data_IF_505725066290
#
_entry.id   IF_505725066290
#
_cell.length_a   1.000
_cell.length_b   1.000
_cell.length_c   1.000
_cell.angle_alpha   90.00
_cell.angle_beta   90.00
_cell.angle_gamma   90.00
#
_symmetry.space_group_name_H-M   'P 1'
#
loop_
_entity.id
_entity.type
_entity.pdbx_description
1 polymer ?
#
# COMPACT_ATOMS: atom_id res chain seq x y z
N UNK A 1 -1.49 5.77 -17.48
CA UNK A 1 -0.20 5.61 -15.92
C UNK A 1 -1.69 5.80 -15.32
N UNK A 2 -2.73 7.02 -15.05
CA UNK A 2 -3.62 7.09 -13.96
C UNK A 2 -4.26 6.25 -13.60
N UNK A 3 -5.06 5.92 -14.36
CA UNK A 3 -5.62 4.35 -14.39
C UNK A 3 -5.17 3.27 -13.22
N UNK A 4 -3.97 2.70 -13.50
CA UNK A 4 -2.89 2.16 -13.22
C UNK A 4 -2.68 2.71 -11.75
N UNK A 5 -2.23 3.83 -11.65
CA UNK A 5 -2.32 4.27 -10.41
C UNK A 5 -3.15 4.39 -9.11
N UNK A 6 -4.11 4.45 -9.87
CA UNK A 6 -5.76 4.45 -9.07
C UNK A 6 -5.87 3.13 -8.91
N UNK A 7 -5.70 2.37 -9.69
CA UNK A 7 -5.70 0.36 -9.26
C UNK A 7 -4.77 0.16 -8.14
N UNK A 8 -3.40 0.73 -8.47
CA UNK A 8 -2.59 -0.01 -7.51
C UNK A 8 -3.06 1.17 -6.14
N UNK A 9 -3.41 1.94 -6.18
CA UNK A 9 -3.66 3.05 -4.60
C UNK A 9 -4.58 2.06 -3.95
N UNK A 10 -5.83 1.98 -4.54
CA UNK A 10 -7.28 0.86 -4.03
C UNK A 10 -6.64 -0.22 -3.77
N UNK A 11 -5.55 -1.21 -4.95
CA UNK A 11 -5.04 -2.50 -3.92
C UNK A 11 -4.14 -2.38 -2.80
N UNK A 12 -3.34 -1.45 -2.70
CA UNK A 12 -3.22 -1.13 -1.68
C UNK A 12 -3.40 -0.68 -0.31
N UNK A 13 -4.61 0.32 -0.62
CA UNK A 13 -5.23 0.90 0.77
C UNK A 13 -6.20 -0.37 1.20
N UNK A 14 -6.94 -1.08 -0.10
CA UNK A 14 -7.33 -2.47 0.74
C UNK A 14 -6.25 -3.50 1.46
N UNK A 15 -5.75 -3.98 0.60
CA UNK A 15 -4.13 -4.82 1.60
C UNK A 15 -3.86 -4.16 2.98
N UNK A 16 -3.50 -2.75 3.28
CA UNK A 16 -3.22 -2.00 4.27
C UNK A 16 -4.40 -1.90 5.49
N UNK A 17 -5.59 -2.04 4.86
CA UNK A 17 -7.16 -2.54 5.90
C UNK A 17 -7.27 -3.49 6.52
N UNK A 18 -6.80 -4.39 5.32
CA UNK A 18 -7.18 -5.98 5.44
C UNK A 18 -6.14 -6.70 6.35
N UNK A 19 -5.20 -5.78 6.31
CA UNK A 19 -3.73 -6.27 7.23
C UNK A 19 -4.31 -5.70 8.76
N UNK A 20 -4.56 -4.45 8.78
CA UNK A 20 -4.85 -3.95 10.29
C UNK A 20 -6.03 -4.46 11.17
N UNK A 21 -7.38 -4.59 10.05
CA UNK A 21 -8.14 -5.57 10.97
C UNK A 21 -7.59 -7.02 11.40
N UNK A 22 -6.99 -7.80 10.18
CA UNK A 22 -6.35 -8.81 10.70
C UNK A 22 -5.51 -9.08 12.17
N UNK A 23 -4.68 -7.86 12.45
CA UNK A 23 -3.87 -7.86 13.11
C UNK A 23 -5.06 -7.65 14.53
N UNK A 24 -6.27 -6.81 14.51
CA UNK A 24 -6.80 -5.98 15.48
C UNK A 24 -7.94 -7.41 15.94
N UNK A 25 -8.00 -8.01 15.01
CA UNK A 25 -8.74 -9.30 15.81
C UNK A 25 -8.19 -10.46 15.93
N UNK A 26 -6.93 -10.70 15.66
CA UNK A 26 -6.26 -11.42 16.29
C UNK A 26 -4.47 -11.39 16.53
N UNK A 27 -4.66 -10.46 17.77
CA UNK A 27 -3.29 -9.98 18.39
C UNK A 27 -2.65 -10.98 18.79
N UNK A 28 -2.34 -12.30 18.85
CA UNK A 28 -2.19 -13.40 19.11
C UNK A 28 -0.90 -13.66 17.91
N UNK A 29 -1.42 -13.05 16.64
CA UNK A 29 -0.71 -13.15 15.31
C UNK A 29 0.64 -11.85 14.94
N UNK A 30 0.73 -11.24 16.40
CA UNK A 30 2.22 -10.73 16.14
C UNK A 30 3.48 -10.97 16.23
N UNK A 31 3.56 -12.14 17.02
CA UNK A 31 4.62 -13.25 16.75
C UNK A 31 4.50 -14.35 15.75
N UNK A 32 3.28 -15.00 15.62
CA UNK A 32 3.12 -15.84 14.87
C UNK A 32 3.01 -16.10 12.93
N UNK A 33 2.67 -15.00 13.14
CA UNK A 33 2.27 -14.64 11.69
C UNK A 33 2.65 -13.16 11.10
N UNK A 34 3.76 -13.03 11.08
CA UNK A 34 4.34 -11.90 10.67
C UNK A 34 3.87 -10.84 9.03
N UNK A 35 3.73 -11.93 7.97
CA UNK A 35 2.82 -11.69 7.28
C UNK A 35 1.87 -10.83 6.84
N UNK A 36 1.20 -10.75 7.96
CA UNK A 36 -0.27 -9.17 7.61
C UNK A 36 1.05 -7.98 8.00
N UNK A 37 1.89 -8.31 9.17
CA UNK A 37 2.70 -7.35 9.75
C UNK A 37 3.17 -6.64 8.24
N UNK A 38 4.14 -7.61 7.82
CA UNK A 38 4.75 -7.09 6.94
C UNK A 38 3.93 -7.12 5.15
N UNK A 39 2.68 -7.25 4.93
CA UNK A 39 1.61 -6.72 4.02
C UNK A 39 1.16 -5.20 4.26
N UNK A 40 0.90 -4.65 5.67
CA UNK A 40 0.40 -3.63 6.37
C UNK A 40 1.89 -2.68 5.68
N UNK A 41 2.62 -3.18 5.89
CA UNK A 41 4.26 -2.25 5.95
C UNK A 41 4.48 -2.12 4.33
N UNK A 42 4.42 -3.21 3.29
CA UNK A 42 4.52 -2.80 2.20
C UNK A 42 3.09 -1.99 1.27
N UNK A 43 1.64 -2.06 2.14
CA UNK A 43 1.14 -1.13 1.39
C UNK A 43 1.31 -0.29 1.52
N UNK A 44 1.94 0.48 2.62
CA UNK A 44 1.88 1.35 3.38
C UNK A 44 2.71 2.50 2.51
N UNK A 45 4.04 1.94 2.55
CA UNK A 45 5.17 2.03 1.51
C UNK A 45 4.99 2.48 0.23
N UNK A 46 3.69 1.50 -0.67
CA UNK A 46 2.98 1.67 -1.67
C UNK A 46 2.20 2.81 -1.75
N UNK A 47 1.47 3.11 -1.02
CA UNK A 47 0.96 4.47 -1.06
C UNK A 47 1.22 5.50 -0.65
N UNK A 48 2.70 5.35 -0.11
CA UNK A 48 3.48 6.60 0.41
C UNK A 48 4.39 7.17 -0.98
N UNK A 49 4.35 6.14 -1.87
CA UNK A 49 5.31 6.38 -3.00
C UNK A 49 4.27 6.91 -3.82
N UNK A 50 2.93 7.20 -3.35
CA UNK A 50 2.15 8.10 -5.13
C UNK A 50 2.37 9.36 -5.16
N UNK A 51 2.77 10.08 -4.44
CA UNK A 51 3.39 11.63 -4.52
C UNK A 51 4.87 11.51 -6.07
N UNK A 52 5.56 10.50 -5.52
CA UNK A 52 6.46 10.53 -6.56
C UNK A 52 6.29 10.02 -8.19
N UNK A 53 5.21 8.47 -7.85
CA UNK A 53 4.80 8.61 -9.50
C UNK A 53 4.00 9.37 -9.76
N UNK A 54 3.53 10.16 -9.17
CA UNK A 54 2.23 11.77 -9.94
C UNK A 54 3.25 12.33 -10.71
N UNK A 55 4.64 12.76 -9.61
CA UNK A 55 5.58 13.76 -10.03
C UNK A 55 6.46 13.16 -11.33
N UNK A 56 6.84 11.98 -11.15
CA UNK A 56 7.45 11.65 -12.30
C UNK A 56 6.40 11.28 -13.64
N UNK A 57 5.69 11.24 -13.46
CA UNK A 57 4.67 10.98 -14.66
C UNK A 57 4.06 12.62 -15.18
N UNK A 58 4.48 13.80 -14.54
CA UNK A 58 4.49 15.21 -14.76
C UNK A 58 5.75 15.76 -15.51
N UNK A 59 7.09 15.44 -15.12
CA UNK A 59 8.33 15.59 -15.10
C UNK A 59 8.51 14.71 -16.76
N UNK A 60 8.20 13.48 -17.45
CA UNK A 60 7.77 12.83 -18.38
C UNK A 60 6.70 13.25 -19.60
N UNK A 61 6.13 13.90 -19.06
CA UNK A 61 4.84 14.74 -19.79
C UNK A 61 5.11 15.96 -20.11
N UNK A 62 6.38 16.98 -19.75
CA UNK A 62 6.73 18.30 -19.76
C UNK A 62 8.29 17.92 -20.44
N UNK A 63 8.86 16.96 -20.74
CA UNK A 63 9.88 16.37 -21.73
C UNK A 63 10.04 15.98 -22.93
#
# INVERSE_FOLDING_TARGET
MKGFLILWFVVNFIAFIASLVSIHYSPDTLFQFPYFHILAIISLFGILNLPFYTAYGRIRDNE
#
